data_IF_765923775452
#
_entry.id   IF_765923775452
#
_cell.length_a   1.000
_cell.length_b   1.000
_cell.length_c   1.000
_cell.angle_alpha   90.00
_cell.angle_beta   90.00
_cell.angle_gamma   90.00
#
_symmetry.space_group_name_H-M   'P 1'
#
loop_
_entity.id
_entity.type
_entity.pdbx_description
1 polymer ?
#
# COMPACT_ATOMS: atom_id res chain seq x y z
N UNK A 1 12.80 0.57 -27.42
CA UNK A 1 11.72 -0.07 -27.39
C UNK A 1 11.57 -0.93 -26.20
N UNK A 2 12.36 -1.60 -25.70
CA UNK A 2 12.69 -2.47 -24.43
C UNK A 2 12.56 -1.72 -23.35
N UNK A 3 13.83 0.03 -23.58
CA UNK A 3 13.92 0.99 -22.18
C UNK A 3 12.75 1.11 -21.64
N UNK A 4 11.96 1.95 -22.45
CA UNK A 4 10.58 2.14 -21.79
C UNK A 4 9.88 1.60 -21.31
N UNK A 5 9.61 0.70 -21.25
CA UNK A 5 8.87 -0.91 -20.79
C UNK A 5 9.54 -0.74 -19.24
N UNK A 6 10.45 -0.65 -19.05
CA UNK A 6 11.27 -1.57 -17.72
C UNK A 6 11.41 -0.07 -17.44
N UNK A 7 11.75 1.73 -17.89
CA UNK A 7 11.42 2.51 -16.57
C UNK A 7 10.39 2.78 -16.29
N UNK A 8 9.26 2.55 -17.16
CA UNK A 8 7.88 2.11 -16.50
C UNK A 8 7.54 1.57 -15.81
N UNK A 9 7.87 0.31 -15.86
CA UNK A 9 7.46 -1.01 -14.57
C UNK A 9 8.45 -0.23 -12.92
N UNK A 10 9.99 0.23 -13.27
CA UNK A 10 10.33 0.41 -12.27
C UNK A 10 9.34 1.77 -11.59
N UNK A 11 9.18 2.47 -12.34
CA UNK A 11 8.39 3.79 -11.65
C UNK A 11 7.10 3.56 -11.15
N UNK A 12 6.45 2.48 -11.61
CA UNK A 12 4.97 1.48 -11.04
C UNK A 12 5.73 1.17 -9.58
N UNK A 13 6.23 0.56 -9.69
CA UNK A 13 6.92 -0.49 -8.70
C UNK A 13 7.65 0.81 -7.38
N UNK A 14 8.23 1.96 -8.19
CA UNK A 14 8.73 3.15 -6.53
C UNK A 14 7.47 3.58 -6.51
N UNK A 15 6.57 3.89 -7.49
CA UNK A 15 4.96 4.07 -6.89
C UNK A 15 4.38 3.63 -5.82
N UNK A 16 4.09 2.33 -5.78
CA UNK A 16 3.67 1.40 -5.18
C UNK A 16 4.38 1.14 -3.44
N UNK A 17 5.74 1.04 -3.66
CA UNK A 17 6.23 1.34 -2.59
C UNK A 17 6.19 2.78 -1.90
N UNK A 18 6.06 3.60 -2.32
CA UNK A 18 5.84 5.17 -1.35
C UNK A 18 4.53 5.34 -1.10
N UNK A 19 3.65 4.75 -2.40
CA UNK A 19 1.97 4.56 -1.45
C UNK A 19 2.04 3.95 -0.02
N UNK A 20 2.31 2.41 -0.06
CA UNK A 20 2.65 1.70 1.13
C UNK A 20 3.21 2.70 2.74
N UNK A 21 4.14 3.14 2.32
CA UNK A 21 4.73 3.97 3.77
C UNK A 21 3.94 5.12 3.46
N UNK A 22 3.18 5.81 2.61
CA UNK A 22 2.27 7.11 2.88
C UNK A 22 0.72 6.72 3.24
N UNK A 23 0.60 5.30 3.11
CA UNK A 23 -0.25 4.42 3.49
C UNK A 23 -0.17 4.23 5.13
N UNK A 24 0.87 3.64 5.44
CA UNK A 24 1.23 3.39 6.67
C UNK A 24 1.56 5.09 7.59
N UNK A 25 1.83 5.79 7.37
CA UNK A 25 2.10 7.21 7.98
C UNK A 25 0.40 7.92 7.94
N UNK A 26 -0.29 7.72 7.28
CA UNK A 26 -1.51 7.87 7.04
C UNK A 26 -2.40 7.09 8.23
N UNK A 27 -1.59 5.56 8.20
CA UNK A 27 -3.21 4.82 9.48
C UNK A 27 -2.36 5.82 10.56
N UNK A 28 -1.19 5.79 11.51
CA UNK A 28 -0.56 6.07 12.51
C UNK A 28 -1.10 7.60 12.99
N UNK A 29 -0.96 8.85 12.09
CA UNK A 29 -2.06 9.99 12.16
C UNK A 29 -3.00 9.74 12.21
N UNK A 30 -4.00 9.09 11.60
CA UNK A 30 -5.66 9.03 11.89
C UNK A 30 -6.04 8.03 13.16
N UNK A 31 -5.16 6.59 13.71
CA UNK A 31 -5.47 6.22 14.73
C UNK A 31 -5.14 7.65 15.90
N UNK A 32 -4.33 8.14 15.81
CA UNK A 32 -3.56 9.16 16.80
C UNK A 32 -4.93 10.09 17.05
N UNK A 33 -5.49 10.40 16.24
CA UNK A 33 -6.18 11.58 15.93
C UNK A 33 -7.37 11.19 16.53
N UNK A 34 -8.21 10.10 16.28
CA UNK A 34 -9.01 9.07 16.50
C UNK A 34 -9.10 9.16 18.30
N UNK A 35 -7.89 8.51 18.54
CA UNK A 35 -7.83 8.31 20.36
C UNK A 35 -7.25 10.01 21.02
N UNK A 36 -7.32 11.14 20.33
CA UNK A 36 -7.66 12.35 21.16
C UNK A 36 -8.53 12.70 20.83
N UNK A 37 -9.96 12.32 20.40
CA UNK A 37 -11.06 12.56 20.34
C UNK A 37 -11.81 11.89 21.40
N UNK A 38 -11.37 11.13 22.47
CA UNK A 38 -12.26 10.02 23.12
C UNK A 38 -13.46 10.60 23.75
N UNK A 39 -14.64 9.67 23.92
CA UNK A 39 -15.97 9.48 24.12
C UNK A 39 -16.64 7.99 23.51
N UNK A 40 -17.50 7.79 24.23
CA UNK A 40 -17.90 6.86 24.15
C UNK A 40 -18.42 6.02 22.40
N UNK A 41 -18.50 7.12 21.94
CA UNK A 41 -18.83 6.84 20.17
C UNK A 41 -17.19 6.18 19.32
N UNK A 42 -16.28 6.68 20.06
CA UNK A 42 -14.76 6.78 19.08
C UNK A 42 -14.34 5.20 19.60
N UNK A 43 -14.67 4.04 20.20
CA UNK A 43 -14.20 3.19 20.02
C UNK A 43 -14.70 2.21 17.95
N UNK A 44 -15.85 2.04 17.88
CA UNK A 44 -16.77 1.58 16.71
C UNK A 44 -15.62 2.26 15.55
N UNK A 45 -16.00 3.79 15.61
CA UNK A 45 -14.68 4.72 14.25
C UNK A 45 -13.92 4.18 14.71
N UNK A 46 -12.89 3.80 15.45
CA UNK A 46 -11.69 3.77 15.63
C UNK A 46 -10.98 1.91 14.77
N UNK A 47 -12.09 1.11 15.23
CA UNK A 47 -12.23 -0.47 14.44
C UNK A 47 -12.60 -0.21 13.21
N UNK A 48 -13.32 0.53 12.38
CA UNK A 48 -13.84 0.87 11.64
C UNK A 48 -12.34 2.10 10.55
N UNK A 49 -11.80 2.44 11.52
CA UNK A 49 -10.67 2.97 10.56
C UNK A 49 -9.73 2.09 10.18
N UNK A 50 -9.48 1.50 11.28
CA UNK A 50 -8.26 0.39 11.24
C UNK A 50 -8.40 -1.02 9.94
N UNK A 51 -10.10 -1.13 10.29
CA UNK A 51 -10.41 -2.22 9.14
C UNK A 51 -9.56 -1.66 7.81
N UNK A 52 -10.07 -0.38 7.61
CA UNK A 52 -10.28 0.48 6.41
C UNK A 52 -8.29 0.01 6.08
N UNK A 53 -7.72 0.13 6.83
CA UNK A 53 -6.27 0.62 6.85
C UNK A 53 -5.52 -1.27 6.65
N UNK A 54 -6.55 -1.76 7.12
CA UNK A 54 -5.89 -3.60 6.91
C UNK A 54 -6.17 -3.41 5.50
N UNK A 55 -7.83 -3.22 4.53
CA UNK A 55 -8.23 -3.29 3.33
C UNK A 55 -7.14 -2.80 2.57
N UNK A 56 -6.46 -1.76 2.58
CA UNK A 56 -5.49 -1.01 2.20
C UNK A 56 -4.27 -1.60 1.57
N UNK A 57 -3.71 -2.19 3.35
CA UNK A 57 -2.20 -2.61 3.07
C UNK A 57 -2.93 -3.96 2.31
N UNK A 58 -3.92 -4.82 2.13
CA UNK A 58 -4.14 -6.44 1.80
C UNK A 58 -4.08 -5.87 -0.13
N UNK A 59 -5.27 -5.06 -0.29
CA UNK A 59 -5.15 -4.45 -1.73
C UNK A 59 -3.75 -3.71 -1.99
N UNK A 60 -2.53 -3.33 -1.41
CA UNK A 60 -1.64 -3.17 -1.78
C UNK A 60 -0.25 -4.35 -2.07
N UNK A 61 -0.63 -5.29 -1.00
CA UNK A 61 -0.16 -6.58 -1.17
C UNK A 61 -0.42 -7.17 -2.09
N UNK A 62 -1.70 -7.61 -2.64
CA UNK A 62 -2.03 -8.03 -3.94
C UNK A 62 -1.68 -7.22 -5.52
N UNK A 63 -1.54 -5.74 -5.49
CA UNK A 63 -0.96 -4.98 -6.43
C UNK A 63 0.84 -5.77 -6.55
N UNK A 64 1.50 -5.42 -5.35
CA UNK A 64 3.09 -6.04 -5.67
C UNK A 64 2.99 -7.27 -5.81
N UNK A 65 1.63 -8.47 -5.58
CA UNK A 65 1.98 -9.67 -6.07
C UNK A 65 1.95 -9.82 -7.73
N UNK A 66 0.97 -8.79 -7.62
CA UNK A 66 0.76 -9.01 -9.51
C UNK A 66 2.18 -8.45 -10.02
N UNK A 67 2.53 -7.07 -9.83
CA UNK A 67 3.65 -6.44 -10.31
C UNK A 67 4.72 -7.66 -10.77
N UNK A 68 5.03 -8.13 -9.19
CA UNK A 68 6.26 -9.22 -9.24
C UNK A 68 5.77 -10.23 -10.11
N UNK A 69 4.99 -10.69 -10.70
CA UNK A 69 4.21 -11.83 -11.78
C UNK A 69 4.72 -11.18 -13.03
N UNK A 70 4.63 -10.03 -12.81
CA UNK A 70 4.42 -9.19 -14.73
C UNK A 70 5.99 -8.89 -14.40
N UNK A 71 7.16 -8.63 -13.48
CA UNK A 71 8.62 -8.45 -13.56
C UNK A 71 8.87 -9.47 -13.56
N UNK A 72 8.44 -10.84 -13.42
CA UNK A 72 9.15 -12.09 -13.29
C UNK A 72 9.10 -12.44 -15.06
N UNK A 73 8.05 -12.52 -15.89
CA UNK A 73 7.48 -12.75 -17.26
C UNK A 73 8.12 -11.68 -18.20
N UNK A 74 8.18 -10.74 -17.71
CA UNK A 74 8.75 -9.39 -18.65
C UNK A 74 10.84 -9.22 -18.06
N UNK A 75 11.39 -10.49 -17.37
CA UNK A 75 12.32 -10.54 -16.74
C UNK A 75 13.04 -8.61 -16.71
N UNK A 76 12.44 -8.21 -15.46
CA UNK A 76 12.60 -6.96 -14.52
C UNK A 76 12.61 -7.40 -13.63
N UNK A 77 12.53 -8.49 -12.98
CA UNK A 77 12.75 -9.28 -11.80
C UNK A 77 13.21 -10.56 -12.01
N UNK A 78 14.71 -10.79 -11.88
CA UNK A 78 15.11 -11.99 -11.56
C UNK A 78 14.19 -12.94 -10.75
N UNK A 79 14.20 -14.45 -11.57
CA UNK A 79 13.53 -15.08 -10.92
C UNK A 79 13.53 -15.90 -9.89
N UNK A 80 12.49 -15.76 -9.01
CA UNK A 80 12.32 -16.26 -7.39
C UNK A 80 12.99 -17.66 -7.36
#
# INVERSE_FOLDING_TARGET
MGHDSQQQFRLVWKTLQTLRAEVRNLQLSELERVERLRGQQTVDTREAIQQSFVGLEQAIDDIEATLATIGEATGEIGKL
#
